data_IF_886296772863
#
_entry.id   IF_886296772863
#
_cell.length_a   1.000
_cell.length_b   1.000
_cell.length_c   1.000
_cell.angle_alpha   90.00
_cell.angle_beta   90.00
_cell.angle_gamma   90.00
#
_symmetry.space_group_name_H-M   'P 1'
#
loop_
_entity.id
_entity.type
_entity.pdbx_description
1 polymer ?
#
# COMPACT_ATOMS: atom_id res chain seq x y z
N UNK A 1 48.12 -8.10 65.10
CA UNK A 1 47.92 -7.00 64.21
C UNK A 1 47.26 -7.49 62.76
N UNK A 2 45.74 -7.75 62.53
CA UNK A 2 45.00 -8.22 61.80
C UNK A 2 44.24 -7.01 61.19
N UNK A 3 44.89 -6.73 59.98
CA UNK A 3 43.76 -6.02 58.82
C UNK A 3 42.81 -6.67 58.25
N UNK A 4 41.48 -6.17 58.74
CA UNK A 4 40.39 -6.52 58.05
C UNK A 4 40.48 -5.82 56.42
N UNK A 5 40.56 -6.60 55.78
CA UNK A 5 40.09 -5.75 54.25
C UNK A 5 38.60 -6.10 53.86
N UNK A 6 37.84 -5.23 54.16
CA UNK A 6 36.40 -5.10 53.71
C UNK A 6 36.40 -4.79 52.35
N UNK A 7 36.23 -5.80 51.28
CA UNK A 7 35.61 -5.69 49.98
C UNK A 7 34.11 -5.35 50.07
N UNK A 8 34.19 -4.01 49.31
CA UNK A 8 32.99 -3.09 49.59
C UNK A 8 32.73 -4.23 47.72
N UNK A 9 31.71 -5.13 47.44
CA UNK A 9 31.08 -5.63 46.28
C UNK A 9 30.18 -4.17 45.88
N UNK A 10 30.28 -3.77 44.68
CA UNK A 10 29.17 -2.97 44.04
C UNK A 10 28.29 -3.84 43.34
N UNK A 11 26.89 -3.79 43.36
CA UNK A 11 26.09 -4.49 42.49
C UNK A 11 25.54 -4.14 41.90
N UNK A 12 26.31 -3.80 40.22
CA UNK A 12 25.87 -3.56 39.17
C UNK A 12 23.71 -3.65 39.01
N UNK A 13 22.80 -3.26 39.59
CA UNK A 13 21.77 -3.42 38.81
C UNK A 13 22.06 -3.13 37.34
N UNK A 14 21.60 -4.02 36.97
CA UNK A 14 21.15 -4.06 35.27
C UNK A 14 19.86 -3.73 35.15
N UNK A 15 19.31 -2.59 34.95
CA UNK A 15 17.78 -1.88 34.68
C UNK A 15 18.37 -2.30 33.26
N UNK A 16 17.17 -3.59 33.03
CA UNK A 16 16.66 -4.18 31.80
C UNK A 16 15.75 -3.07 31.11
N UNK A 17 15.98 -1.92 30.92
CA UNK A 17 14.72 -0.92 30.02
C UNK A 17 14.08 -2.17 29.30
N UNK A 18 13.38 -2.82 29.24
CA UNK A 18 12.11 -3.05 28.55
C UNK A 18 11.99 -2.42 27.34
N UNK A 19 12.29 -2.10 26.03
CA UNK A 19 11.71 -1.38 25.00
C UNK A 19 10.46 -1.98 24.37
N UNK A 20 9.59 -0.64 25.09
CA UNK A 20 8.20 -1.01 24.89
C UNK A 20 8.26 -0.88 22.86
N UNK A 21 7.01 -1.56 22.22
CA UNK A 21 6.82 -0.85 21.27
C UNK A 21 5.95 0.31 21.14
N UNK A 22 6.52 1.46 20.25
CA UNK A 22 5.85 2.59 20.33
C UNK A 22 4.43 2.25 19.37
N UNK A 23 3.46 2.86 19.81
CA UNK A 23 2.21 3.20 19.28
C UNK A 23 1.83 4.68 19.14
N UNK A 24 1.63 5.71 17.84
CA UNK A 24 1.58 6.72 17.99
C UNK A 24 -0.19 7.00 17.76
N UNK A 25 -1.11 7.41 18.02
CA UNK A 25 -2.37 7.85 17.81
C UNK A 25 -2.72 9.14 17.01
N UNK A 26 -3.31 8.74 15.96
CA UNK A 26 -3.46 10.51 15.23
C UNK A 26 -4.87 10.31 14.77
N UNK A 27 -5.41 11.94 15.19
CA UNK A 27 -6.98 11.70 15.11
C UNK A 27 -6.95 13.66 14.51
N UNK A 28 -7.83 13.38 13.20
CA UNK A 28 -7.52 14.83 12.73
C UNK A 28 -8.85 15.70 12.85
N UNK A 29 -9.55 15.56 13.91
CA UNK A 29 -10.61 15.90 14.68
C UNK A 29 -9.84 16.46 15.90
N UNK A 30 -9.62 15.73 16.84
CA UNK A 30 -9.47 15.91 18.37
C UNK A 30 -8.19 15.71 18.60
N UNK A 31 -7.36 15.73 17.80
CA UNK A 31 -5.90 15.93 18.17
C UNK A 31 -4.98 16.86 18.15
N UNK A 32 -3.68 16.70 18.58
CA UNK A 32 -3.30 18.44 18.86
C UNK A 32 -1.80 18.05 18.18
N UNK A 33 -0.69 18.51 17.57
CA UNK A 33 0.32 18.37 17.49
C UNK A 33 1.53 18.26 18.31
N UNK A 34 0.84 19.23 19.46
CA UNK A 34 1.84 19.51 20.99
C UNK A 34 1.65 18.58 22.01
N UNK A 35 0.99 17.42 21.34
CA UNK A 35 0.39 16.01 22.19
C UNK A 35 1.07 15.14 22.20
N UNK A 36 1.24 14.14 22.72
CA UNK A 36 2.08 12.69 23.27
C UNK A 36 1.88 11.91 22.32
N UNK A 37 0.46 11.90 21.48
CA UNK A 37 -0.01 10.92 20.40
C UNK A 37 -0.09 9.50 20.93
N UNK A 38 -0.22 9.18 22.31
CA UNK A 38 -1.05 8.82 23.39
C UNK A 38 -2.56 8.70 23.02
N UNK A 39 -3.25 7.62 23.26
CA UNK A 39 -4.62 7.46 22.36
C UNK A 39 -5.65 7.89 23.38
N UNK A 40 -5.32 8.58 24.45
CA UNK A 40 -5.95 9.71 24.95
C UNK A 40 -5.39 11.17 25.20
N UNK A 41 -4.83 11.25 24.15
CA UNK A 41 -3.63 12.49 23.80
C UNK A 41 -3.31 12.39 22.15
N UNK A 42 -4.00 12.38 21.53
CA UNK A 42 -3.50 11.88 19.82
C UNK A 42 -3.56 13.12 19.22
N UNK A 43 -2.00 12.94 18.33
CA UNK A 43 -1.73 14.22 17.49
C UNK A 43 -3.17 14.13 16.75
N UNK A 44 -2.54 15.79 15.94
CA UNK A 44 -3.60 15.84 14.92
C UNK A 44 -3.47 15.45 13.61
N UNK A 45 -2.06 15.43 12.93
CA UNK A 45 -1.37 15.32 11.70
C UNK A 45 -0.32 14.16 12.11
N UNK A 46 -0.46 13.30 10.32
CA UNK A 46 -0.05 12.27 10.51
C UNK A 46 1.37 12.37 9.83
N UNK A 47 1.66 13.71 9.26
CA UNK A 47 2.85 14.58 9.15
C UNK A 47 3.87 14.30 10.56
N UNK A 48 3.28 15.25 11.88
CA UNK A 48 3.95 14.83 12.88
C UNK A 48 4.18 13.76 13.44
N UNK A 49 3.01 12.82 13.57
CA UNK A 49 2.97 11.50 13.72
C UNK A 49 4.88 10.54 13.34
N UNK A 50 4.44 10.66 11.61
CA UNK A 50 5.77 10.62 10.78
C UNK A 50 6.97 11.07 11.37
N UNK A 51 6.99 12.59 11.42
CA UNK A 51 8.65 12.75 12.01
C UNK A 51 9.24 12.44 13.09
N UNK A 52 8.18 11.86 14.12
CA UNK A 52 8.40 11.15 15.47
C UNK A 52 8.47 10.26 15.46
N UNK A 53 8.21 9.11 14.53
CA UNK A 53 8.21 7.73 14.43
C UNK A 53 9.68 8.07 14.06
N UNK A 54 10.24 8.46 12.93
CA UNK A 54 11.67 8.77 11.92
C UNK A 54 12.71 8.84 13.03
N UNK A 55 12.71 10.20 14.24
CA UNK A 55 13.58 9.96 15.41
C UNK A 55 13.11 8.69 16.49
N UNK A 56 12.70 7.85 16.61
CA UNK A 56 12.41 6.51 17.56
C UNK A 56 13.50 6.33 17.47
N UNK A 57 14.13 5.84 18.88
CA UNK A 57 15.73 5.73 18.86
C UNK A 57 15.93 3.75 19.32
N UNK A 58 14.49 3.26 19.54
CA UNK A 58 14.11 1.90 19.87
C UNK A 58 14.79 0.57 19.15
N UNK A 59 14.58 -0.23 19.06
CA UNK A 59 14.72 -1.45 18.37
C UNK A 59 13.63 -1.91 18.12
N UNK A 60 12.22 -1.73 18.70
CA UNK A 60 10.97 -2.15 18.92
C UNK A 60 9.88 -1.51 17.76
N UNK A 61 9.13 -2.34 17.22
CA UNK A 61 8.31 -1.92 16.13
C UNK A 61 7.57 -0.55 16.39
N UNK A 62 7.22 0.21 15.15
CA UNK A 62 6.46 1.57 15.11
C UNK A 62 5.00 1.44 15.03
N UNK A 63 3.97 2.07 15.71
CA UNK A 63 3.03 1.88 14.86
C UNK A 63 2.42 3.27 15.01
N UNK A 64 1.66 3.61 13.82
CA UNK A 64 0.78 4.93 13.69
C UNK A 64 -0.71 4.63 13.44
N UNK A 65 -1.51 4.69 14.67
CA UNK A 65 -2.89 4.36 14.45
C UNK A 65 -4.01 5.66 13.70
N UNK A 66 -4.26 5.75 12.68
CA UNK A 66 -5.20 6.78 12.42
C UNK A 66 -6.28 6.59 12.55
N UNK A 67 -7.24 7.41 13.55
CA UNK A 67 -8.97 7.46 13.66
C UNK A 67 -9.61 7.87 12.07
N UNK A 68 -10.85 7.34 12.60
CA UNK A 68 -11.16 7.69 11.16
C UNK A 68 -11.53 9.69 10.70
N UNK A 69 -10.99 9.50 9.37
CA UNK A 69 -11.04 11.38 9.06
C UNK A 69 -10.20 11.51 7.78
N UNK A 70 -10.33 12.63 7.34
CA UNK A 70 -9.71 13.13 6.06
C UNK A 70 -8.03 13.77 6.61
N UNK A 71 -7.21 13.12 5.99
CA UNK A 71 -5.71 13.37 6.53
C UNK A 71 -5.18 14.03 4.56
N UNK A 72 -5.49 15.29 4.88
CA UNK A 72 -4.84 16.21 3.81
C UNK A 72 -3.63 16.74 4.34
N UNK A 73 -2.78 16.33 3.19
CA UNK A 73 -1.28 16.67 3.02
C UNK A 73 -0.66 17.34 1.98
N UNK A 74 0.50 18.01 2.42
CA UNK A 74 0.77 18.94 1.50
C UNK A 74 2.21 18.55 1.30
N UNK A 75 2.68 17.63 2.06
CA UNK A 75 4.10 17.83 2.27
C UNK A 75 4.38 16.09 1.87
N UNK A 76 5.60 15.86 1.19
CA UNK A 76 5.75 14.57 1.21
C UNK A 76 6.06 13.59 2.52
N UNK A 77 5.50 12.56 2.54
CA UNK A 77 5.53 11.47 3.78
C UNK A 77 7.34 10.87 3.38
N UNK A 78 7.96 10.66 4.23
CA UNK A 78 9.39 10.11 4.16
C UNK A 78 9.63 9.37 5.20
N UNK A 79 9.11 8.05 5.22
CA UNK A 79 9.69 6.71 6.24
C UNK A 79 11.34 6.51 6.00
N UNK A 80 11.33 6.79 6.77
CA UNK A 80 13.68 6.81 7.28
C UNK A 80 13.81 5.35 8.45
N UNK A 81 14.89 5.10 8.23
CA UNK A 81 14.91 4.27 9.10
C UNK A 81 14.77 4.80 10.62
N UNK A 82 14.78 4.25 11.34
CA UNK A 82 14.56 4.49 12.74
C UNK A 82 16.25 4.90 13.10
N UNK A 83 16.37 5.83 14.15
CA UNK A 83 17.79 6.19 14.80
C UNK A 83 18.36 4.94 15.42
N UNK A 84 17.91 4.15 16.00
CA UNK A 84 19.02 2.87 16.30
C UNK A 84 19.27 2.09 15.20
N UNK A 85 20.56 1.82 15.63
CA UNK A 85 21.30 1.34 14.40
C UNK A 85 20.76 -0.40 14.09
N UNK A 86 20.67 -0.76 12.97
CA UNK A 86 20.31 -2.45 12.92
C UNK A 86 18.90 -2.51 13.07
N UNK A 87 18.03 -1.89 13.30
CA UNK A 87 16.54 -1.89 13.72
C UNK A 87 15.75 -2.66 12.17
N UNK A 88 15.61 -4.25 12.22
CA UNK A 88 14.96 -4.78 11.61
C UNK A 88 13.24 -4.92 11.80
N UNK A 89 13.21 -3.95 12.84
CA UNK A 89 11.35 -3.84 13.43
C UNK A 89 10.64 -3.20 12.66
N UNK A 90 9.19 -3.62 12.30
CA UNK A 90 8.52 -2.74 11.64
C UNK A 90 7.86 -1.78 11.60
N UNK A 91 7.76 -0.70 11.19
CA UNK A 91 7.22 0.35 10.66
C UNK A 91 5.38 0.37 10.32
N UNK A 92 4.38 0.44 10.68
CA UNK A 92 3.10 0.30 10.38
C UNK A 92 2.47 1.57 10.54
N UNK A 93 1.92 1.68 9.13
CA UNK A 93 0.67 2.76 9.23
C UNK A 93 -0.33 2.12 9.10
N UNK A 94 -1.69 2.42 10.05
CA UNK A 94 -2.58 1.50 9.79
C UNK A 94 -3.84 2.19 10.16
N UNK A 95 -5.37 1.87 10.03
CA UNK A 95 -6.59 2.60 10.07
C UNK A 95 -6.55 2.27 12.14
N UNK A 96 -7.66 2.95 12.55
CA UNK A 96 -7.93 2.85 14.25
C UNK A 96 -8.74 1.44 14.18
N UNK A 97 -9.86 1.36 13.30
CA UNK A 97 -10.67 0.19 13.31
C UNK A 97 -10.45 -0.44 11.72
N UNK A 98 -9.77 -1.61 11.46
CA UNK A 98 -9.19 -2.35 10.61
C UNK A 98 -10.85 -2.57 9.77
N UNK A 99 -10.86 -2.88 8.40
CA UNK A 99 -12.19 -3.76 8.01
C UNK A 99 -12.52 -4.89 8.10
N UNK A 100 -12.02 -5.69 8.70
CA UNK A 100 -12.32 -6.90 9.85
C UNK A 100 -12.95 -6.88 11.10
N UNK A 101 -12.57 -5.72 11.37
CA UNK A 101 -13.56 -5.60 12.55
C UNK A 101 -15.39 -5.91 12.34
N UNK A 102 -15.59 -6.08 13.09
CA UNK A 102 -17.06 -6.51 12.99
C UNK A 102 -18.23 -5.45 13.12
N UNK A 103 -17.90 -4.04 13.59
CA UNK A 103 -18.21 -2.48 13.89
C UNK A 103 -17.37 -1.46 12.67
N UNK A 104 -16.49 -2.44 11.64
CA UNK A 104 -16.21 -1.43 11.06
C UNK A 104 -17.38 -1.00 9.69
N UNK A 105 -17.14 0.41 9.17
CA UNK A 105 -17.76 1.06 7.96
C UNK A 105 -16.72 1.47 7.20
N UNK A 106 -17.14 1.78 5.92
CA UNK A 106 -16.54 2.57 5.32
C UNK A 106 -16.01 4.14 5.25
N UNK A 107 -16.82 4.62 5.81
CA UNK A 107 -16.45 5.82 6.54
C UNK A 107 -15.55 5.89 8.19
N UNK A 108 -15.26 4.45 8.22
CA UNK A 108 -13.96 4.75 9.25
C UNK A 108 -13.03 4.43 8.80
N UNK A 109 -12.79 4.41 7.56
CA UNK A 109 -11.73 4.01 6.83
C UNK A 109 -10.62 5.42 6.73
N UNK A 110 -9.71 5.67 7.11
CA UNK A 110 -8.91 6.68 6.92
C UNK A 110 -8.83 7.41 5.58
N UNK A 111 -8.67 8.92 5.29
CA UNK A 111 -9.09 9.34 4.07
C UNK A 111 -7.53 9.74 4.02
N UNK A 112 -6.64 9.36 3.09
CA UNK A 112 -5.13 10.23 2.86
C UNK A 112 -5.34 10.63 1.46
N UNK A 113 -5.56 12.55 1.47
CA UNK A 113 -5.19 12.62 -0.03
C UNK A 113 -4.54 13.68 0.22
N UNK A 114 -3.23 14.14 -1.32
CA UNK A 114 -2.21 15.40 -1.28
C UNK A 114 -2.83 15.63 -2.44
N UNK A 115 -2.60 17.24 -1.74
CA UNK A 115 -2.43 18.30 -2.38
C UNK A 115 -0.72 18.92 -3.08
N UNK A 116 0.33 18.14 -2.44
CA UNK A 116 1.27 18.70 -2.99
C UNK A 116 1.79 18.99 -4.61
N UNK A 117 2.69 20.16 -4.61
CA UNK A 117 3.16 20.09 -6.27
C UNK A 117 3.95 18.68 -6.48
N UNK A 118 4.77 18.85 -7.21
CA UNK A 118 5.61 17.86 -7.54
C UNK A 118 7.01 18.66 -6.67
N UNK A 119 7.29 17.02 -5.93
CA UNK A 119 8.22 17.14 -5.16
C UNK A 119 9.70 15.96 -5.41
N UNK A 120 9.49 15.53 -6.41
CA UNK A 120 10.61 14.49 -7.15
C UNK A 120 10.92 14.99 -8.36
N UNK A 121 12.09 14.74 -8.62
CA UNK A 121 12.61 14.87 -10.24
C UNK A 121 13.76 13.71 -10.22
N UNK A 122 13.41 12.58 -11.18
CA UNK A 122 14.01 12.15 -12.08
C UNK A 122 14.71 12.45 -13.35
N UNK A 123 15.57 13.51 -13.32
CA UNK A 123 16.23 14.39 -14.35
C UNK A 123 15.05 15.03 -15.22
N UNK A 124 14.32 14.46 -16.40
CA UNK A 124 13.80 15.27 -16.85
C UNK A 124 11.96 14.62 -16.42
N UNK A 125 11.84 13.99 -15.16
CA UNK A 125 10.53 13.85 -15.29
C UNK A 125 10.21 13.79 -13.55
N UNK A 126 9.46 15.49 -13.79
CA UNK A 126 8.83 15.71 -12.34
C UNK A 126 7.81 14.90 -11.86
N UNK A 127 7.80 14.61 -10.63
CA UNK A 127 6.28 13.63 -9.95
C UNK A 127 5.94 14.40 -8.76
N UNK A 128 5.12 13.93 -7.87
CA UNK A 128 4.75 14.22 -6.66
C UNK A 128 4.68 12.47 -6.41
N UNK A 129 5.14 12.26 -5.51
CA UNK A 129 5.12 10.93 -4.56
C UNK A 129 5.08 11.35 -3.01
N UNK A 130 4.12 10.61 -2.89
CA UNK A 130 2.93 10.91 -1.51
C UNK A 130 3.50 10.05 -0.43
N UNK A 131 3.52 8.76 -0.03
CA UNK A 131 4.50 8.79 0.87
C UNK A 131 6.00 7.89 0.29
N UNK A 132 7.29 8.12 0.54
CA UNK A 132 7.95 7.63 -0.03
C UNK A 132 8.71 6.62 0.95
N UNK A 133 9.36 5.69 0.80
CA UNK A 133 9.60 4.58 1.92
C UNK A 133 11.24 4.13 1.62
N UNK A 134 11.68 4.33 2.85
CA UNK A 134 13.55 4.49 2.60
C UNK A 134 13.81 3.92 3.64
N UNK A 135 13.28 2.53 4.16
CA UNK A 135 13.76 1.47 5.14
C UNK A 135 12.61 -0.11 4.72
N UNK A 136 13.20 -0.73 5.20
CA UNK A 136 12.85 -1.83 5.58
C UNK A 136 11.40 -2.43 6.19
N UNK A 137 10.96 -3.19 6.00
CA UNK A 137 9.40 -3.42 6.73
C UNK A 137 8.27 -2.68 7.27
N UNK A 138 8.08 -2.02 6.24
CA UNK A 138 6.54 -1.26 5.82
C UNK A 138 5.37 -1.82 5.96
N UNK A 139 4.46 -1.09 6.42
CA UNK A 139 3.18 -2.15 5.98
C UNK A 139 2.44 -0.80 6.13
N UNK A 140 1.59 -0.43 5.47
CA UNK A 140 0.20 0.14 5.44
C UNK A 140 -1.09 -0.58 5.10
N UNK A 141 -1.78 0.06 6.45
CA UNK A 141 -3.39 -1.14 6.44
C UNK A 141 -4.29 -0.66 6.81
N UNK A 142 -5.22 -0.99 6.35
CA UNK A 142 -6.70 -0.46 6.39
C UNK A 142 -7.07 1.10 5.86
N UNK A 143 -6.37 1.34 4.79
CA UNK A 143 -6.16 2.88 4.21
C UNK A 143 -6.99 3.90 3.13
N UNK A 144 -7.16 4.48 3.30
CA UNK A 144 -7.77 4.73 1.49
C UNK A 144 -7.21 5.55 1.06
N UNK A 145 -6.70 5.74 -0.27
CA UNK A 145 -5.44 6.61 -1.06
C UNK A 145 -6.32 7.38 -1.85
N UNK A 146 -6.58 8.64 -1.89
CA UNK A 146 -7.19 9.06 -3.14
C UNK A 146 -6.07 9.84 -3.80
N UNK A 147 -6.34 10.62 -5.06
CA UNK A 147 -5.47 10.97 -5.86
C UNK A 147 -5.50 12.32 -5.54
N UNK A 148 -4.07 13.13 -6.00
CA UNK A 148 -3.70 14.23 -5.88
C UNK A 148 -4.47 15.65 -6.32
N UNK A 149 -4.75 16.25 -6.25
CA UNK A 149 -5.82 17.49 -6.68
C UNK A 149 -4.97 18.29 -7.07
N UNK A 150 -3.91 19.29 -6.95
CA UNK A 150 -3.26 19.73 -7.22
C UNK A 150 -2.72 19.49 -8.73
N UNK A 151 -3.47 20.83 -9.75
CA UNK A 151 -3.67 20.49 -10.87
C UNK A 151 -2.06 21.04 -11.36
N UNK A 152 -1.25 21.21 -10.78
CA UNK A 152 0.55 20.79 -11.68
C UNK A 152 0.85 20.17 -11.50
N UNK A 153 0.28 19.00 -10.85
CA UNK A 153 1.47 17.83 -10.77
C UNK A 153 0.38 16.61 -12.26
N UNK A 154 1.91 16.36 -12.86
CA UNK A 154 1.24 15.63 -14.28
C UNK A 154 1.22 13.91 -13.58
N UNK A 155 2.43 13.66 -12.37
CA UNK A 155 2.28 12.43 -12.34
C UNK A 155 2.36 12.33 -10.80
N UNK A 156 1.56 11.39 -9.90
CA UNK A 156 1.24 10.85 -8.78
C UNK A 156 1.77 9.44 -8.47
N UNK A 157 2.28 8.96 -7.48
CA UNK A 157 2.39 8.23 -6.59
C UNK A 157 1.88 8.36 -5.42
N UNK A 158 1.18 7.39 -5.04
CA UNK A 158 0.37 7.20 -3.43
C UNK A 158 1.63 6.80 -2.86
N UNK A 159 2.27 5.81 -3.19
CA UNK A 159 2.82 5.10 -2.23
C UNK A 159 4.38 4.62 -3.18
N UNK A 160 5.72 5.63 -2.56
CA UNK A 160 6.67 5.06 -3.66
C UNK A 160 7.92 4.49 -2.95
N UNK A 161 8.58 3.16 -3.39
CA UNK A 161 9.92 2.73 -2.68
C UNK A 161 10.42 2.69 -3.96
N UNK A 162 11.54 3.55 -4.01
CA UNK A 162 12.42 3.64 -5.25
C UNK A 162 13.72 2.67 -5.58
N UNK A 163 14.25 2.32 -3.70
CA UNK A 163 15.58 1.66 -3.66
C UNK A 163 15.20 -0.05 -3.39
N UNK A 164 16.37 -0.76 -4.54
CA UNK A 164 16.15 -1.98 -5.10
C UNK A 164 16.85 -2.69 -3.69
N UNK A 165 17.07 -2.17 -2.99
CA UNK A 165 18.21 -2.81 -1.68
C UNK A 165 16.95 -3.48 -0.68
N UNK A 166 16.41 -1.97 -0.62
CA UNK A 166 15.25 -2.04 0.19
C UNK A 166 14.19 -3.75 0.55
N UNK A 167 13.68 -4.07 1.42
CA UNK A 167 12.83 -5.21 1.83
C UNK A 167 11.72 -5.20 2.50
N UNK A 168 10.94 -6.27 1.95
CA UNK A 168 9.42 -6.23 3.14
C UNK A 168 8.98 -5.03 3.05
N UNK A 169 7.84 -5.50 2.34
CA UNK A 169 6.41 -4.20 2.25
C UNK A 169 5.25 -4.66 1.95
N UNK A 170 4.53 -4.35 2.84
CA UNK A 170 3.02 -4.72 2.84
C UNK A 170 1.83 -3.83 3.01
N UNK A 171 0.69 -4.02 1.96
CA UNK A 171 0.07 -3.27 1.72
C UNK A 171 -1.41 -4.07 1.88
N UNK A 172 -1.74 -3.71 2.90
CA UNK A 172 -3.21 -5.00 2.91
C UNK A 172 -4.46 -3.84 3.18
N UNK A 173 -5.51 -4.80 2.83
CA UNK A 173 -6.38 -3.93 3.11
C UNK A 173 -6.91 -2.29 2.67
N UNK A 174 -6.59 -1.96 2.02
CA UNK A 174 -6.19 -0.60 1.63
C UNK A 174 -7.08 -0.54 0.30
N UNK A 175 -7.76 0.50 -0.06
CA UNK A 175 -8.29 1.43 -0.98
C UNK A 175 -7.43 2.06 -2.00
N UNK A 176 -7.08 2.45 -3.06
CA UNK A 176 -6.59 3.37 -3.91
C UNK A 176 -7.45 3.90 -5.02
N UNK A 177 -8.37 4.78 -4.86
CA UNK A 177 -9.57 5.13 -5.56
C UNK A 177 -8.93 6.75 -6.10
N UNK A 178 -8.75 6.55 -7.74
CA UNK A 178 -7.89 7.68 -8.57
C UNK A 178 -9.92 8.32 -8.99
N UNK A 179 -9.41 9.28 -9.28
CA UNK A 179 -10.36 9.96 -10.07
C UNK A 179 -10.03 10.65 -11.35
N UNK A 180 -10.04 10.16 -12.28
CA UNK A 180 -9.12 10.87 -13.68
C UNK A 180 -9.23 11.54 -13.93
N UNK A 181 -10.00 12.48 -13.80
CA UNK A 181 -10.41 13.82 -14.19
C UNK A 181 -10.47 15.25 -13.03
N UNK A 182 -10.45 14.90 -11.53
CA UNK A 182 -10.06 15.61 -10.37
C UNK A 182 -9.17 15.28 -9.58
N UNK A 183 -8.81 14.19 -9.80
CA UNK A 183 -7.95 13.60 -8.13
C UNK A 183 -6.97 12.63 -8.81
N UNK A 184 -6.42 12.25 -9.78
CA UNK A 184 -5.91 11.14 -10.21
C UNK A 184 -4.81 10.24 -9.49
N UNK A 185 -4.72 9.12 -9.52
CA UNK A 185 -4.01 8.35 -9.29
C UNK A 185 -3.00 7.94 -10.54
N UNK A 186 -1.85 8.52 -10.54
CA UNK A 186 -0.94 7.93 -11.54
C UNK A 186 -0.29 6.63 -11.58
N UNK A 187 0.01 6.40 -10.39
CA UNK A 187 0.70 5.10 -9.87
C UNK A 187 0.46 4.88 -8.14
N UNK A 188 -0.47 4.07 -7.57
CA UNK A 188 -0.99 3.62 -6.99
C UNK A 188 0.22 3.22 -6.17
N UNK A 189 0.37 2.09 -6.70
CA UNK A 189 2.17 1.57 -5.78
C UNK A 189 3.65 1.68 -6.97
N UNK A 190 4.27 2.56 -6.63
CA UNK A 190 5.61 2.42 -7.49
C UNK A 190 6.32 1.51 -6.64
N UNK A 191 7.51 0.53 -6.77
CA UNK A 191 8.20 -0.20 -5.97
C UNK A 191 9.08 -0.88 -6.11
N UNK A 192 9.88 -0.85 -6.22
CA UNK A 192 11.58 -1.89 -6.34
C UNK A 192 12.01 -2.70 -4.79
N UNK A 193 12.56 -3.60 -4.93
CA UNK A 193 13.43 -4.26 -4.17
C UNK A 193 12.74 -5.52 -3.86
N UNK A 194 12.77 -6.22 -2.90
CA UNK A 194 12.37 -7.64 -2.65
C UNK A 194 10.94 -7.71 -1.40
N UNK A 195 10.14 -8.42 -1.38
CA UNK A 195 9.22 -8.58 -0.61
C UNK A 195 7.92 -8.06 -0.05
N UNK A 196 7.60 -7.51 -1.22
CA UNK A 196 6.46 -6.45 -2.08
C UNK A 196 5.21 -7.60 -1.79
N UNK A 197 4.32 -7.43 -0.29
CA UNK A 197 3.13 -7.94 -1.04
C UNK A 197 1.54 -6.89 -0.87
N UNK A 198 1.13 -7.33 -2.08
CA UNK A 198 0.02 -6.49 -1.86
C UNK A 198 -1.13 -7.83 -1.31
N UNK A 199 -2.85 -7.22 -0.48
CA UNK A 199 -3.07 -8.73 -0.03
C UNK A 199 -4.39 -7.89 0.63
N UNK A 200 -5.75 -8.73 -0.04
CA UNK A 200 -7.09 -8.07 0.26
C UNK A 200 -7.27 -6.03 0.00
N UNK A 201 -6.77 -5.64 -1.23
CA UNK A 201 -6.54 -4.24 -1.67
C UNK A 201 -7.42 -4.15 -3.02
N UNK A 202 -7.55 -3.23 -3.01
CA UNK A 202 -8.69 -2.44 -4.24
C UNK A 202 -8.14 -1.23 -4.77
N UNK A 203 -7.67 -1.31 -6.18
CA UNK A 203 -7.48 -0.45 -6.46
C UNK A 203 -8.30 0.06 -8.41
N UNK A 204 -9.28 1.19 -8.16
CA UNK A 204 -10.17 1.56 -8.43
C UNK A 204 -9.92 3.06 -9.56
N UNK A 205 -9.95 2.53 -10.68
CA UNK A 205 -10.14 3.69 -11.80
C UNK A 205 -8.32 5.12 -11.84
N UNK A 206 -7.11 3.95 -11.04
CA UNK A 206 -6.14 4.45 -11.08
C UNK A 206 -5.69 4.13 -12.68
N UNK A 207 -4.37 5.26 -13.05
CA UNK A 207 -3.45 5.14 -14.60
C UNK A 207 -3.12 4.13 -14.62
N UNK A 208 -2.32 3.45 -13.35
CA UNK A 208 -1.74 1.95 -13.33
C UNK A 208 -1.42 1.77 -11.37
N UNK A 209 -2.20 0.57 -11.26
CA UNK A 209 -2.32 0.46 -9.68
C UNK A 209 -1.01 -0.20 -9.46
N UNK A 210 -0.54 -1.17 -10.29
CA UNK A 210 1.34 -1.40 -9.56
C UNK A 210 2.47 -1.31 -10.49
N UNK A 211 3.31 -0.68 -10.05
CA UNK A 211 4.77 -0.06 -11.42
C UNK A 211 5.38 -0.89 -10.67
N UNK A 212 6.13 -2.16 -10.94
CA UNK A 212 7.08 -2.82 -10.76
C UNK A 212 8.06 -3.33 -11.40
N UNK A 213 7.92 -2.52 -12.46
CA UNK A 213 9.14 -2.37 -13.76
C UNK A 213 10.31 -2.54 -13.93
N UNK A 214 10.58 -2.44 -12.39
CA UNK A 214 12.70 -2.77 -12.25
C UNK A 214 12.93 -3.87 -11.44
N UNK A 215 13.79 -3.78 -10.33
CA UNK A 215 14.30 -5.06 -9.66
C UNK A 215 13.48 -4.99 -8.46
N UNK A 216 12.37 -6.44 -8.82
CA UNK A 216 11.03 -6.86 -7.92
C UNK A 216 11.80 -8.17 -7.37
N UNK A 217 11.70 -8.63 -6.19
CA UNK A 217 11.71 -10.47 -6.38
C UNK A 217 11.19 -10.62 -5.00
N UNK A 218 10.58 -11.39 -4.93
CA UNK A 218 9.36 -12.58 -3.65
C UNK A 218 8.14 -11.41 -3.59
N UNK A 219 7.67 -11.16 -5.04
CA UNK A 219 6.08 -10.21 -5.31
C UNK A 219 4.92 -11.31 -4.83
N UNK A 220 4.35 -10.27 -4.12
CA UNK A 220 3.06 -11.11 -3.84
C UNK A 220 1.64 -10.22 -4.02
N UNK A 221 0.69 -10.77 -4.75
CA UNK A 221 -0.83 -9.95 -5.00
C UNK A 221 -1.41 -10.91 -4.81
N UNK A 222 -2.34 -11.20 -4.02
CA UNK A 222 -3.25 -11.94 -3.19
C UNK A 222 -5.03 -11.48 -2.95
N UNK A 223 -5.82 -12.12 -3.27
CA UNK A 223 -7.16 -11.55 -2.74
C UNK A 223 -7.26 -9.90 -3.17
N UNK A 224 -7.00 -9.58 -4.21
CA UNK A 224 -7.03 -8.31 -4.59
C UNK A 224 -8.21 -8.06 -5.58
N UNK A 225 -8.35 -6.63 -6.08
CA UNK A 225 -9.28 -5.93 -6.78
C UNK A 225 -8.64 -5.38 -7.40
N UNK A 226 -7.66 -5.02 -9.02
CA UNK A 226 -7.93 -4.19 -9.56
C UNK A 226 -9.10 -4.15 -10.95
N UNK A 227 -9.22 -3.08 -10.94
CA UNK A 227 -10.55 -2.52 -12.03
C UNK A 227 -10.02 -0.93 -12.16
N UNK A 228 -10.57 -0.88 -13.69
CA UNK A 228 -10.50 0.41 -14.10
C UNK A 228 -9.35 1.28 -14.96
N UNK A 229 -8.25 0.24 -14.77
CA UNK A 229 -6.58 0.85 -14.59
C UNK A 229 -7.04 1.26 -16.28
N UNK A 230 -7.04 2.55 -16.46
CA UNK A 230 -6.84 3.55 -18.03
C UNK A 230 -5.24 3.31 -18.54
N UNK A 231 -4.41 2.77 -17.98
CA UNK A 231 -3.49 2.30 -18.93
C UNK A 231 -3.07 1.15 -18.12
N UNK A 232 -1.96 1.15 -17.69
CA UNK A 232 -2.01 -0.84 -16.90
C UNK A 232 -2.61 -1.06 -15.74
N UNK A 233 -3.00 -2.50 -15.39
CA UNK A 233 -3.31 -2.89 -14.04
C UNK A 233 -1.93 -3.02 -13.30
N UNK A 234 -0.96 -4.10 -13.99
CA UNK A 234 0.29 -4.25 -13.58
C UNK A 234 1.40 -3.83 -14.44
N UNK A 235 2.22 -2.99 -14.42
CA UNK A 235 3.69 -3.20 -14.97
C UNK A 235 4.81 -4.01 -14.25
N UNK A 236 5.13 -5.19 -14.25
CA UNK A 236 6.30 -5.74 -14.14
C UNK A 236 6.94 -6.28 -15.29
N UNK A 237 9.00 -5.78 -14.73
CA UNK A 237 9.90 -5.62 -15.29
C UNK A 237 10.45 -7.08 -15.22
N UNK A 238 11.78 -6.72 -14.85
CA UNK A 238 12.69 -8.28 -14.58
C UNK A 238 11.90 -9.85 -14.04
N UNK A 239 12.24 -10.65 -14.51
CA UNK A 239 11.94 -11.93 -13.86
C UNK A 239 12.17 -11.61 -12.48
N UNK A 240 10.76 -12.65 -11.56
CA UNK A 240 11.36 -12.86 -10.67
C UNK A 240 10.20 -14.15 -10.16
N UNK A 241 10.47 -14.59 -9.30
CA UNK A 241 9.42 -15.50 -8.45
C UNK A 241 8.31 -14.41 -8.02
N UNK A 242 7.01 -14.93 -7.85
CA UNK A 242 5.91 -13.86 -7.40
C UNK A 242 4.80 -15.17 -6.94
N UNK A 243 3.78 -14.50 -6.80
CA UNK A 243 2.91 -14.98 -6.35
C UNK A 243 1.44 -14.17 -6.87
N UNK A 244 0.79 -14.75 -7.58
CA UNK A 244 -0.25 -14.09 -8.48
C UNK A 244 -1.65 -15.58 -7.61
N UNK A 245 -2.61 -14.92 -6.90
CA UNK A 245 -4.08 -15.93 -6.61
C UNK A 245 -4.67 -15.01 -6.02
N UNK A 246 -5.98 -16.02 -6.35
CA UNK A 246 -7.42 -15.17 -5.81
C UNK A 246 -7.66 -13.74 -5.98
N UNK A 247 -7.47 -12.93 -7.09
CA UNK A 247 -7.69 -11.51 -7.59
C UNK A 247 -8.88 -11.48 -8.55
N UNK A 248 -8.93 -10.21 -8.69
CA UNK A 248 -10.13 -10.29 -9.65
C UNK A 248 -9.64 -8.80 -10.49
N UNK A 249 -9.24 -9.20 -11.51
CA UNK A 249 -8.53 -7.88 -12.33
C UNK A 249 -9.85 -7.82 -13.73
N UNK A 250 -10.07 -6.31 -13.69
CA UNK A 250 -11.44 -6.35 -14.78
C UNK A 250 -11.35 -4.94 -15.09
N UNK A 251 -11.75 -5.04 -16.48
CA UNK A 251 -12.36 -3.75 -17.42
C UNK A 251 -10.78 -2.76 -17.55
N UNK A 252 -9.12 -2.96 -17.62
CA UNK A 252 -8.51 -2.32 -17.72
C UNK A 252 -8.18 -2.25 -18.92
N UNK A 253 -7.80 -1.28 -19.32
CA UNK A 253 -6.93 -1.06 -20.90
C UNK A 253 -5.79 -2.28 -21.01
N UNK A 254 -5.39 -2.92 -19.88
CA UNK A 254 -4.02 -3.63 -19.81
C UNK A 254 -3.95 -4.37 -18.49
N UNK A 255 -3.80 -5.91 -18.96
CA UNK A 255 -3.79 -6.57 -17.28
C UNK A 255 -2.64 -6.59 -16.77
N UNK A 256 -1.63 -6.87 -17.51
CA UNK A 256 -0.18 -7.12 -17.95
C UNK A 256 0.67 -6.38 -18.60
N UNK A 257 1.24 -5.99 -18.10
CA UNK A 257 2.53 -5.04 -18.94
C UNK A 257 4.17 -5.57 -19.09
N UNK A 258 5.01 -6.22 -19.67
CA UNK A 258 6.05 -6.58 -19.59
C UNK A 258 6.80 -5.42 -20.19
N UNK A 259 8.16 -5.50 -19.82
CA UNK A 259 8.99 -4.70 -20.22
C UNK A 259 9.83 -5.11 -21.60
N UNK A 260 9.89 -4.45 -22.62
CA UNK A 260 10.88 -5.38 -23.49
C UNK A 260 11.96 -5.70 -23.71
N UNK A 261 12.84 -6.56 -23.87
CA UNK A 261 14.22 -7.26 -23.36
C UNK A 261 14.06 -8.43 -22.23
N UNK A 262 12.98 -8.06 -21.64
CA UNK A 262 12.88 -9.07 -20.56
C UNK A 262 11.74 -9.94 -20.74
N UNK A 263 12.84 -12.07 -20.85
CA UNK A 263 11.91 -12.91 -21.34
C UNK A 263 11.22 -13.21 -19.39
N UNK A 264 10.19 -13.88 -19.44
CA UNK A 264 9.91 -14.11 -18.32
C UNK A 264 8.72 -15.22 -18.48
N UNK A 265 8.70 -15.76 -17.45
CA UNK A 265 7.44 -16.90 -17.14
C UNK A 265 6.77 -16.12 -16.34
N UNK A 266 5.22 -16.54 -16.51
CA UNK A 266 4.19 -15.54 -15.40
C UNK A 266 3.51 -17.28 -15.24
N UNK A 267 2.96 -17.31 -13.97
CA UNK A 267 2.44 -18.12 -13.38
C UNK A 267 1.14 -17.19 -12.75
N UNK A 268 -0.25 -17.44 -13.63
CA UNK A 268 -1.56 -16.48 -12.92
C UNK A 268 -2.27 -17.80 -12.11
N UNK A 269 -3.07 -17.72 -11.23
CA UNK A 269 -4.29 -19.10 -10.51
C UNK A 269 -5.00 -18.51 -9.93
N UNK A 270 -6.14 -19.05 -10.03
CA UNK A 270 -7.26 -19.07 -8.92
C UNK A 270 -7.98 -17.31 -9.25
N UNK A 271 -7.93 -17.06 -10.41
CA UNK A 271 -8.58 -15.39 -10.46
C UNK A 271 -9.40 -15.12 -11.75
N UNK A 272 -10.43 -14.07 -11.37
CA UNK A 272 -10.98 -13.46 -12.63
C UNK A 272 -10.04 -12.53 -13.28
N UNK A 273 -9.59 -12.90 -14.91
CA UNK A 273 -9.14 -11.66 -15.59
C UNK A 273 -9.81 -11.79 -16.48
N UNK A 274 -10.92 -10.68 -16.38
CA UNK A 274 -12.14 -10.76 -17.69
C UNK A 274 -12.21 -8.74 -18.16
N UNK A 275 -12.75 -8.95 -19.29
CA UNK A 275 -12.77 -6.97 -19.79
C UNK A 275 -11.52 -6.31 -19.89
N UNK A 276 -10.21 -6.78 -19.95
CA UNK A 276 -9.82 -5.72 -19.99
C UNK A 276 -9.04 -6.15 -21.57
N UNK A 277 -9.14 -4.42 -22.14
CA UNK A 277 -8.72 -4.78 -23.89
C UNK A 277 -7.42 -5.61 -24.30
N UNK A 278 -6.56 -5.17 -23.62
CA UNK A 278 -5.06 -6.26 -23.28
C UNK A 278 -5.18 -7.33 -22.13
N UNK A 279 -4.50 -8.53 -22.75
CA UNK A 279 -4.53 -9.25 -21.55
C UNK A 279 -2.67 -9.08 -21.58
N UNK A 280 -1.66 -9.72 -21.90
CA UNK A 280 -0.72 -9.04 -21.94
C UNK A 280 -0.28 -8.00 -23.11
N UNK A 281 0.97 -7.01 -22.43
CA UNK A 281 1.32 -5.96 -23.15
C UNK A 281 2.45 -5.89 -22.94
N UNK A 282 3.38 -5.28 -24.08
CA UNK A 282 4.51 -4.86 -24.27
C UNK A 282 4.82 -3.50 -24.11
N UNK A 283 6.02 -2.89 -23.37
CA UNK A 283 6.35 -1.94 -23.33
C UNK A 283 7.29 -1.49 -23.92
N UNK A 284 7.07 -0.96 -25.43
CA UNK A 284 8.00 -0.53 -26.52
C UNK A 284 8.32 0.93 -26.67
N UNK A 285 9.31 1.63 -25.70
CA UNK A 285 10.28 3.22 -25.78
C UNK A 285 8.89 3.71 -25.45
N UNK A 286 7.82 3.44 -24.13
CA UNK A 286 6.84 4.19 -24.02
C UNK A 286 5.41 3.81 -24.29
N UNK A 287 5.41 3.08 -25.37
CA UNK A 287 4.53 2.27 -26.38
C UNK A 287 3.69 1.18 -25.94
N UNK A 288 2.77 0.96 -25.41
CA UNK A 288 2.08 -0.38 -24.51
C UNK A 288 1.55 -0.58 -26.26
N UNK A 289 2.29 -2.39 -26.77
CA UNK A 289 1.73 -2.65 -27.86
C UNK A 289 0.79 -4.31 -26.99
N UNK A 290 0.35 -4.77 -27.93
CA UNK A 290 -0.06 -6.34 -27.45
C UNK A 290 1.30 -7.32 -27.90
N UNK A 291 1.28 -7.96 -26.84
CA UNK A 291 2.07 -8.83 -26.13
C UNK A 291 1.75 -10.45 -26.48
N UNK A 292 1.96 -10.47 -28.06
CA UNK A 292 1.54 -12.17 -28.90
C UNK A 292 2.57 -13.08 -28.57
N UNK A 293 4.27 -13.09 -27.77
CA UNK A 293 4.72 -13.80 -27.30
C UNK A 293 4.84 -14.22 -25.97
N UNK A 294 4.98 -13.59 -25.27
CA UNK A 294 4.50 -14.00 -24.02
C UNK A 294 3.41 -14.98 -23.98
N UNK A 295 3.59 -15.62 -23.29
CA UNK A 295 2.25 -17.10 -22.87
C UNK A 295 2.94 -17.71 -21.93
N UNK A 296 1.74 -16.72 -20.63
CA UNK A 296 1.80 -16.98 -19.63
C UNK A 296 1.11 -18.35 -18.89
N UNK A 297 1.76 -18.99 -17.75
CA UNK A 297 1.25 -20.24 -17.68
C UNK A 297 -0.04 -19.79 -16.86
N UNK A 298 -1.31 -20.55 -16.84
CA UNK A 298 -2.93 -20.28 -16.39
C UNK A 298 -3.40 -21.42 -15.17
N UNK A 299 -3.90 -21.22 -14.32
CA UNK A 299 -4.47 -22.29 -13.45
C UNK A 299 -5.57 -21.97 -12.85
N UNK A 300 -6.85 -21.97 -13.29
CA UNK A 300 -7.82 -21.64 -12.91
C UNK A 300 -8.14 -20.43 -13.09
N UNK A 301 -8.45 -19.81 -14.69
CA UNK A 301 -8.70 -18.34 -14.40
C UNK A 301 -9.55 -18.63 -15.24
N UNK A 302 -10.94 -17.41 -14.73
CA UNK A 302 -11.93 -16.83 -15.63
C UNK A 302 -11.68 -16.04 -16.30
N UNK A 303 -11.91 -16.05 -17.76
CA UNK A 303 -11.28 -14.65 -19.06
C UNK A 303 -12.96 -14.91 -18.78
N UNK A 304 -13.89 -14.71 -18.94
CA UNK A 304 -15.21 -14.58 -19.55
C UNK A 304 -16.20 -14.09 -18.12
N UNK A 305 -17.30 -13.37 -18.53
CA UNK A 305 -18.41 -12.39 -17.58
C UNK A 305 -18.21 -11.71 -17.15
N UNK A 306 -19.01 -10.92 -16.77
CA UNK A 306 -19.13 -9.37 -16.19
C UNK A 306 -18.84 -9.19 -14.92
N UNK A 307 -17.57 -8.34 -14.62
CA UNK A 307 -17.24 -7.69 -13.10
C UNK A 307 -17.77 -6.18 -13.31
N UNK A 308 -18.70 -6.10 -12.36
CA UNK A 308 -18.91 -4.83 -11.70
C UNK A 308 -19.05 -4.56 -10.23
N UNK A 309 -18.59 -3.08 -9.82
CA UNK A 309 -18.43 -3.08 -8.51
C UNK A 309 -19.41 -2.20 -7.91
N UNK A 310 -19.83 -2.25 -6.75
CA UNK A 310 -20.77 -1.83 -5.99
C UNK A 310 -19.98 0.21 -5.72
N UNK A 311 -20.17 0.74 -6.77
CA UNK A 311 -19.73 2.40 -7.12
C UNK A 311 -20.60 3.21 -6.29
N UNK A 312 -21.78 2.91 -5.65
CA UNK A 312 -23.07 3.56 -5.97
C UNK A 312 -22.78 4.54 -4.66
N UNK A 313 -22.90 5.86 -4.75
CA UNK A 313 -22.64 7.05 -3.88
C UNK A 313 -23.96 7.12 -3.72
N UNK A 314 -24.66 6.95 -2.34
CA UNK A 314 -25.75 7.06 -1.32
C UNK A 314 -25.44 7.92 -0.35
N UNK A 315 -25.89 8.44 0.10
CA UNK A 315 -25.44 9.70 1.42
C UNK A 315 -24.77 8.54 2.91
N UNK A 316 -25.13 7.34 2.17
CA UNK A 316 -24.73 6.29 3.16
C UNK A 316 -23.32 4.98 1.94
N UNK A 317 -22.44 5.05 2.34
CA UNK A 317 -21.34 4.26 1.84
C UNK A 317 -21.76 3.17 1.96
N UNK A 318 -22.33 1.99 1.40
CA UNK A 318 -22.51 0.33 2.13
C UNK A 318 -21.32 0.20 2.02
N UNK A 319 -21.18 -1.11 3.26
CA UNK A 319 -20.11 -2.15 3.71
C UNK A 319 -19.15 -2.43 2.62
N UNK A 320 -20.21 -2.75 1.57
CA UNK A 320 -19.47 -3.77 0.62
C UNK A 320 -19.18 -2.83 -0.57
N UNK A 321 -18.67 -1.42 -0.37
CA UNK A 321 -18.16 -0.46 -1.47
C UNK A 321 -16.94 -0.86 -2.04
N UNK A 322 -17.18 -1.23 -3.36
CA UNK A 322 -15.75 -1.31 -4.37
C UNK A 322 -15.34 -2.60 -4.15
N UNK A 323 -16.83 -3.33 -3.59
CA UNK A 323 -16.76 -5.11 -3.93
C UNK A 323 -17.60 -5.24 -4.90
N UNK A 324 -18.03 -6.61 -5.21
CA UNK A 324 -18.47 -7.04 -6.35
C UNK A 324 -19.82 -6.92 -6.36
N UNK A 325 -20.69 -6.39 -7.22
CA UNK A 325 -21.92 -6.28 -7.42
C UNK A 325 -22.77 -7.67 -7.65
N UNK A 326 -23.89 -7.95 -7.32
CA UNK A 326 -25.24 -9.00 -7.58
C UNK A 326 -24.96 -9.58 -8.76
N UNK A 327 -24.66 -10.41 -9.43
CA UNK A 327 -24.07 -11.36 -10.69
C UNK A 327 -23.05 -11.12 -11.32
N UNK A 328 -21.97 -10.71 -10.88
CA UNK A 328 -20.54 -10.33 -11.38
C UNK A 328 -19.77 -11.65 -11.10
N UNK A 329 -19.14 -11.96 -12.17
CA UNK A 329 -17.86 -13.06 -12.13
C UNK A 329 -17.16 -13.30 -10.85
N UNK A 330 -16.58 -14.20 -10.53
CA UNK A 330 -15.55 -13.89 -9.25
C UNK A 330 -15.82 -13.44 -8.41
N UNK A 331 -17.57 -13.94 -7.34
CA UNK A 331 -18.01 -13.89 -6.19
C UNK A 331 -17.54 -14.87 -5.75
N UNK A 332 -17.05 -16.00 -6.19
CA UNK A 332 -16.44 -17.55 -5.32
C UNK A 332 -15.30 -17.17 -5.10
N UNK A 333 -14.58 -15.82 -5.45
CA UNK A 333 -13.19 -15.63 -5.09
C UNK A 333 -13.10 -14.55 -3.39
N UNK A 334 -12.40 -14.92 -2.81
CA UNK A 334 -12.30 -14.05 -1.34
C UNK A 334 -11.49 -12.90 -2.11
N UNK A 335 -11.50 -11.81 -3.09
CA UNK A 335 -10.59 -10.52 -3.29
C UNK A 335 -11.59 -9.38 -2.97
N UNK A 336 -10.78 -8.25 -2.49
CA UNK A 336 -11.10 -7.12 -2.10
C UNK A 336 -10.92 -6.92 -0.13
N UNK A 337 -11.53 -6.12 0.33
CA UNK A 337 -10.90 -5.54 1.76
C UNK A 337 -11.01 -6.70 3.08
N UNK A 338 -11.64 -7.55 2.79
CA UNK A 338 -11.86 -8.51 4.51
C UNK A 338 -11.58 -9.71 3.71
N UNK A 339 -10.65 -10.30 4.99
CA UNK A 339 -9.81 -11.35 4.80
C UNK A 339 -10.57 -12.73 5.39
N UNK A 340 -11.34 -12.68 6.20
CA UNK A 340 -12.99 -13.63 6.59
C UNK A 340 -13.75 -13.27 5.31
N UNK A 341 -13.78 -14.28 4.34
CA UNK A 341 -14.56 -14.14 3.10
C UNK A 341 -15.97 -13.98 3.41
N UNK A 342 -16.75 -13.18 3.97
CA UNK A 342 -18.06 -13.35 4.59
C UNK A 342 -18.31 -11.28 4.68
N UNK A 343 -18.53 -11.41 3.26
CA UNK A 343 -19.01 -9.96 3.14
C UNK A 343 -20.21 -11.04 2.29
N UNK A 344 -20.98 -10.82 3.57
CA UNK A 344 -22.69 -11.18 3.44
C UNK A 344 -23.02 -12.38 2.14
N UNK A 345 -23.22 -13.20 2.47
CA UNK A 345 -24.63 -13.96 2.23
C UNK A 345 -25.92 -12.79 2.03
#
# INVERSE_FOLDING_TARGET
MYRHIIIFSLLWAVVSVKSVAQTLFVDPVKGKDYSTGAIDAPLASLGKAVALANEFKGTQPVTIKLAPGLYLLTDQLVLKPFKATQSTASYTIEALVMPDDTRWLPSMMPVIQYVSPNNKNWGKFDHCAGFQVERNNVRFRGLKFVGNTNPTVVYYYAIERHFAELKDMEVSQCIFAGSRNSAPIQGALFAQGSGIKVDHSIFYECKNALLLFMSVTGFSLTNSIIYGSYEGAIWFGKYSDFVFTDNIIANNRCFWISMKDYTSHYTFSNSVITGNNMFMGLNNNGVIENDNQTVPTTKNIQREGKVELNVVATDTIPKNYLHLSPGSAGRDISAGLFKSGNISK
#
